data_IF_928809777043
#
_entry.id   IF_928809777043
#
_cell.length_a   1.000
_cell.length_b   1.000
_cell.length_c   1.000
_cell.angle_alpha   90.00
_cell.angle_beta   90.00
_cell.angle_gamma   90.00
#
_symmetry.space_group_name_H-M   'P 1'
#
loop_
_entity.id
_entity.type
_entity.pdbx_description
1 polymer ?
#
# COMPACT_ATOMS: atom_id res chain seq x y z
N UNK A 1 -12.30 8.49 0.88
CA UNK A 1 -12.06 8.57 1.89
C UNK A 1 -11.07 8.27 2.81
N UNK A 2 -10.17 9.07 3.18
CA UNK A 2 -8.99 8.60 3.76
C UNK A 2 -9.27 7.80 5.21
N UNK A 3 -8.92 6.87 5.36
CA UNK A 3 -8.70 5.89 6.39
C UNK A 3 -7.56 6.73 7.69
N UNK A 4 -8.67 6.98 8.54
CA UNK A 4 -7.62 7.47 9.56
C UNK A 4 -6.84 6.20 10.59
N UNK A 5 -5.88 6.18 10.46
CA UNK A 5 -4.88 5.36 10.89
C UNK A 5 -4.71 6.36 12.80
N UNK A 6 -5.76 5.45 12.91
CA UNK A 6 -6.04 5.61 14.45
C UNK A 6 -5.20 4.49 15.57
N UNK A 7 -4.12 4.58 15.88
CA UNK A 7 -3.17 4.05 16.61
C UNK A 7 -3.75 3.41 18.03
N UNK A 8 -4.83 2.70 18.00
CA UNK A 8 -5.41 2.09 19.10
C UNK A 8 -4.44 0.47 18.57
N UNK A 9 -3.97 0.35 19.74
CA UNK A 9 -2.88 -0.62 19.79
C UNK A 9 -3.78 -2.16 20.19
N UNK A 10 -5.10 -2.29 19.90
CA UNK A 10 -6.09 -3.44 19.66
C UNK A 10 -6.18 -3.86 18.75
N UNK A 11 -6.44 -5.27 19.12
CA UNK A 11 -6.57 -6.18 17.88
C UNK A 11 -7.16 -5.55 16.16
N UNK A 12 -6.31 -6.49 14.81
CA UNK A 12 -7.11 -5.96 13.90
C UNK A 12 -8.30 -6.14 13.44
N UNK A 13 -9.29 -6.02 14.48
CA UNK A 13 -10.20 -6.25 14.04
C UNK A 13 -11.37 -5.30 13.29
N UNK A 14 -12.19 -5.74 12.72
CA UNK A 14 -13.30 -4.87 11.94
C UNK A 14 -13.84 -4.03 13.11
N UNK A 15 -13.59 -2.68 13.14
CA UNK A 15 -14.54 -1.67 13.95
C UNK A 15 -16.10 -1.39 12.85
N UNK A 16 -17.21 -1.83 13.06
CA UNK A 16 -17.92 -1.26 12.29
C UNK A 16 -18.41 0.38 13.07
N UNK A 17 -18.88 0.97 11.74
CA UNK A 17 -19.23 2.30 12.32
C UNK A 17 -20.71 2.24 13.22
N UNK A 18 -21.09 3.51 13.70
CA UNK A 18 -22.05 3.28 14.92
C UNK A 18 -23.52 3.81 13.89
N UNK A 19 -24.37 3.24 14.71
CA UNK A 19 -25.45 3.52 13.59
C UNK A 19 -26.03 5.13 13.65
N UNK A 20 -25.22 5.70 14.27
CA UNK A 20 -25.13 7.40 14.41
C UNK A 20 -24.73 7.41 12.63
N UNK A 21 -23.62 7.22 12.81
CA UNK A 21 -22.65 7.48 11.37
C UNK A 21 -23.55 6.92 10.44
N UNK A 22 -24.04 5.93 10.30
CA UNK A 22 -25.19 5.08 9.04
C UNK A 22 -26.10 5.30 9.28
N UNK A 23 -27.08 6.09 9.74
CA UNK A 23 -28.50 7.25 9.78
C UNK A 23 -28.20 7.98 9.13
N UNK A 24 -26.66 9.07 9.57
CA UNK A 24 -26.69 10.18 8.54
C UNK A 24 -26.51 10.04 7.54
N UNK A 25 -25.30 8.92 7.24
CA UNK A 25 -24.86 8.62 5.78
C UNK A 25 -26.46 8.18 5.32
N UNK A 26 -27.37 7.69 5.29
CA UNK A 26 -28.72 7.18 5.08
C UNK A 26 -29.18 8.41 4.63
N UNK A 27 -29.16 8.89 5.79
CA UNK A 27 -30.01 10.76 5.74
C UNK A 27 -29.48 11.40 4.50
N UNK A 28 -27.91 11.75 4.23
CA UNK A 28 -27.32 12.38 3.10
C UNK A 28 -27.18 11.87 1.85
N UNK A 29 -27.65 10.43 1.79
CA UNK A 29 -27.90 10.00 0.58
C UNK A 29 -29.34 9.84 0.28
N UNK A 30 -30.23 10.38 0.54
CA UNK A 30 -31.75 10.40 0.11
C UNK A 30 -31.91 10.96 -1.17
N UNK A 31 -30.89 12.08 -1.49
CA UNK A 31 -31.47 12.68 -2.81
C UNK A 31 -30.42 12.47 -3.48
N UNK A 32 -29.52 11.51 -3.47
CA UNK A 32 -28.81 11.25 -4.57
C UNK A 32 -29.42 10.55 -5.56
N UNK A 33 -28.80 10.70 -6.62
CA UNK A 33 -28.96 9.68 -7.43
C UNK A 33 -28.07 8.76 -8.00
N UNK A 34 -27.08 8.57 -7.48
CA UNK A 34 -26.22 7.50 -7.57
C UNK A 34 -25.22 7.77 -6.14
N UNK A 35 -24.99 6.16 -5.77
CA UNK A 35 -23.90 6.46 -4.48
C UNK A 35 -22.51 5.45 -5.32
N UNK A 36 -21.32 5.97 -4.95
CA UNK A 36 -20.18 5.78 -4.96
C UNK A 36 -19.53 5.72 -4.61
N UNK A 37 -19.06 4.26 -4.11
CA UNK A 37 -18.24 3.62 -2.65
C UNK A 37 -17.09 2.80 -3.42
N UNK A 38 -15.84 3.66 -3.33
CA UNK A 38 -14.18 3.23 -3.74
C UNK A 38 -13.91 2.43 -2.66
N UNK A 39 -13.88 1.13 -3.30
CA UNK A 39 -12.48 0.31 -2.18
C UNK A 39 -10.87 0.39 -3.11
N UNK A 40 -10.11 1.28 -2.03
CA UNK A 40 -8.39 1.19 -2.44
C UNK A 40 -7.81 -0.05 -2.33
N UNK A 41 -8.13 -1.01 -0.84
CA UNK A 41 -7.54 -1.84 -0.49
C UNK A 41 -8.69 -2.91 -0.15
N UNK A 42 -8.23 -4.16 -0.24
CA UNK A 42 -9.49 -5.36 0.78
C UNK A 42 -9.64 -5.11 2.05
N UNK A 43 -8.76 -5.16 2.70
CA UNK A 43 -9.35 -4.50 3.77
C UNK A 43 -10.28 -3.43 4.14
N UNK A 44 -10.85 -2.37 3.46
CA UNK A 44 -11.74 -1.89 3.31
C UNK A 44 -12.81 -2.37 3.03
N UNK A 45 -13.00 -3.37 2.38
CA UNK A 45 -14.32 -4.40 1.91
C UNK A 45 -15.34 -4.57 3.30
N UNK A 46 -15.05 -4.81 4.58
CA UNK A 46 -16.22 -4.86 5.40
C UNK A 46 -17.10 -3.80 6.14
N UNK A 47 -15.86 -2.38 5.57
CA UNK A 47 -16.88 -1.42 5.69
C UNK A 47 -17.77 -0.83 4.48
N UNK A 48 -17.33 -1.09 3.44
CA UNK A 48 -18.33 -0.74 2.04
C UNK A 48 -19.25 -1.91 1.77
N UNK A 49 -19.47 -3.06 2.91
CA UNK A 49 -20.58 -4.24 2.84
C UNK A 49 -21.07 -3.34 3.99
N UNK A 50 -20.46 -2.85 4.92
CA UNK A 50 -21.66 -2.27 5.91
C UNK A 50 -22.37 -1.30 5.70
N UNK A 51 -21.92 -0.28 4.93
CA UNK A 51 -22.38 0.73 4.12
C UNK A 51 -23.42 0.36 3.42
N UNK A 52 -23.19 -0.68 2.79
CA UNK A 52 -24.09 -0.93 1.44
C UNK A 52 -25.17 -1.62 1.76
N UNK A 53 -25.31 -2.59 2.80
CA UNK A 53 -26.13 -2.99 3.37
C UNK A 53 -27.14 -2.50 4.20
N UNK A 54 -26.51 -1.48 4.16
CA UNK A 54 -27.50 -0.68 5.49
C UNK A 54 -28.36 0.81 4.77
N UNK A 55 -27.45 1.81 3.39
CA UNK A 55 -28.47 2.39 2.57
C UNK A 55 -29.38 1.53 1.81
N UNK A 56 -29.16 0.19 1.05
CA UNK A 56 -30.20 -0.88 0.37
C UNK A 56 -31.42 -0.46 0.56
N UNK A 57 -31.77 -0.58 1.78
CA UNK A 57 -32.76 -0.87 2.32
C UNK A 57 -33.70 0.68 2.60
N UNK A 58 -32.55 1.58 2.75
CA UNK A 58 -33.41 3.09 3.24
C UNK A 58 -33.26 4.15 2.12
N UNK A 59 -32.73 4.00 1.01
CA UNK A 59 -31.95 4.87 -0.21
C UNK A 59 -32.77 4.29 -1.40
N UNK A 60 -33.08 4.90 -2.68
CA UNK A 60 -33.56 4.69 -4.10
C UNK A 60 -32.12 4.32 -5.03
N UNK A 61 -31.63 5.63 -4.99
CA UNK A 61 -30.09 5.73 -5.76
C UNK A 61 -29.40 4.29 -5.69
N UNK A 62 -28.86 3.90 -6.74
CA UNK A 62 -28.29 2.72 -7.11
C UNK A 62 -26.72 2.81 -6.36
N UNK A 63 -25.94 1.96 -5.70
CA UNK A 63 -24.88 1.82 -5.66
C UNK A 63 -23.81 1.00 -6.13
N UNK A 64 -23.07 2.01 -6.50
CA UNK A 64 -21.66 1.65 -7.47
C UNK A 64 -20.72 1.22 -6.81
N UNK A 65 -19.90 0.35 -6.92
CA UNK A 65 -18.49 0.00 -6.40
C UNK A 65 -17.39 0.21 -6.96
N UNK A 66 -16.32 0.74 -6.61
CA UNK A 66 -15.19 0.87 -7.85
C UNK A 66 -13.94 1.00 -7.04
N UNK A 67 -12.68 0.60 -7.79
CA UNK A 67 -11.41 0.85 -6.96
C UNK A 67 -10.50 -0.15 -7.30
N UNK A 68 -9.53 -0.58 -7.32
CA UNK A 68 -8.69 -1.71 -7.78
C UNK A 68 -9.00 -3.37 -7.42
N UNK A 69 -9.46 -3.17 -6.41
CA UNK A 69 -9.92 -4.96 -5.95
C UNK A 69 -10.97 -5.15 -6.88
N UNK A 70 -11.97 -4.34 -7.22
CA UNK A 70 -13.48 -4.15 -7.93
C UNK A 70 -12.99 -4.11 -9.50
N UNK A 71 -11.62 -3.88 -10.03
CA UNK A 71 -11.57 -3.70 -11.65
C UNK A 71 -10.91 -5.36 -11.61
N UNK A 72 -9.79 -5.67 -10.22
CA UNK A 72 -9.33 -7.07 -10.81
C UNK A 72 -10.24 -8.46 -10.61
N UNK A 73 -11.63 -8.48 -9.74
CA UNK A 73 -12.58 -9.06 -9.92
C UNK A 73 -13.68 -8.36 -9.80
N UNK A 74 -14.45 -8.03 -11.24
CA UNK A 74 -15.80 -7.31 -10.96
C UNK A 74 -17.34 -8.28 -10.76
N UNK A 75 -16.86 -9.19 -11.07
CA UNK A 75 -18.25 -10.15 -11.45
C UNK A 75 -18.14 -10.55 -9.70
N UNK A 76 -16.80 -11.24 -8.64
CA UNK A 76 -17.26 -11.08 -7.42
C UNK A 76 -17.65 -9.94 -6.92
N UNK A 77 -17.37 -8.78 -6.78
CA UNK A 77 -17.77 -7.72 -6.25
C UNK A 77 -19.52 -7.17 -6.65
N UNK A 78 -20.09 -7.63 -7.86
CA UNK A 78 -21.59 -7.88 -7.93
C UNK A 78 -22.47 -8.46 -6.93
N UNK A 79 -21.80 -9.42 -6.61
CA UNK A 79 -22.76 -9.79 -4.84
C UNK A 79 -23.02 -9.23 -4.10
N UNK A 80 -22.16 -7.78 -3.92
CA UNK A 80 -22.30 -6.91 -2.63
C UNK A 80 -22.74 -5.85 -3.08
N UNK A 81 -23.18 -5.12 -4.47
CA UNK A 81 -24.13 -4.11 -4.76
C UNK A 81 -24.27 -4.09 -5.95
N UNK A 82 -25.10 -3.20 -6.35
CA UNK A 82 -25.91 -3.05 -7.91
C UNK A 82 -25.27 -2.78 -9.29
N UNK A 83 -23.91 -2.22 -9.18
CA UNK A 83 -23.03 -1.77 -10.00
C UNK A 83 -21.77 -1.68 -9.38
N UNK A 84 -21.23 -2.23 -10.28
CA UNK A 84 -19.36 -2.31 -10.24
C UNK A 84 -18.72 -1.36 -11.46
N UNK A 85 -17.57 -0.73 -10.98
CA UNK A 85 -16.39 -0.09 -12.15
C UNK A 85 -15.52 -1.07 -12.72
N UNK A 86 -15.86 -1.59 -13.33
CA UNK A 86 -14.51 -2.58 -13.56
C UNK A 86 -13.36 -2.03 -14.11
N UNK A 87 -13.32 -0.72 -14.62
CA UNK A 87 -12.45 0.15 -15.38
C UNK A 87 -12.42 1.15 -14.45
N UNK A 88 -11.51 2.11 -15.46
CA UNK A 88 -10.95 3.37 -14.79
C UNK A 88 -12.83 4.48 -14.94
N UNK A 89 -12.63 5.24 -13.22
CA UNK A 89 -13.95 6.04 -13.15
C UNK A 89 -14.31 6.78 -13.76
N UNK A 90 -13.66 7.54 -14.24
CA UNK A 90 -14.29 8.86 -15.00
C UNK A 90 -15.02 8.60 -15.97
N UNK A 91 -14.56 7.48 -16.96
CA UNK A 91 -15.85 7.85 -17.89
C UNK A 91 -16.86 7.24 -17.58
N UNK A 92 -16.69 6.01 -16.90
CA UNK A 92 -18.28 5.12 -16.35
C UNK A 92 -19.73 6.26 -15.84
N UNK A 93 -18.77 6.78 -14.93
CA UNK A 93 -19.84 7.73 -14.07
C UNK A 93 -20.26 9.01 -14.84
N UNK A 94 -18.83 9.76 -16.13
CA UNK A 94 -19.52 10.57 -16.73
C UNK A 94 -21.07 10.13 -17.57
N UNK A 95 -20.68 8.65 -17.90
CA UNK A 95 -21.78 8.19 -18.37
C UNK A 95 -22.94 7.67 -17.70
N UNK A 96 -23.04 7.17 -16.58
CA UNK A 96 -23.66 7.19 -15.83
C UNK A 96 -24.98 8.17 -15.57
N UNK A 97 -24.04 9.42 -15.27
CA UNK A 97 -24.60 10.80 -15.07
C UNK A 97 -24.92 11.26 -16.15
N UNK A 98 -25.34 10.83 -17.66
CA UNK A 98 -25.27 10.92 -18.85
C UNK A 98 -26.43 10.21 -19.22
N UNK A 99 -27.51 9.63 -18.23
CA UNK A 99 -28.44 8.65 -17.93
C UNK A 99 -28.69 7.36 -19.52
N UNK A 100 -27.53 7.20 -19.35
CA UNK A 100 -27.00 6.30 -20.61
C UNK A 100 -27.21 5.04 -19.71
N UNK A 101 -27.89 4.00 -20.51
CA UNK A 101 -28.49 2.59 -20.07
C UNK A 101 -27.08 1.68 -19.71
N UNK A 102 -27.26 0.91 -18.51
CA UNK A 102 -26.12 0.25 -18.43
C UNK A 102 -25.53 -0.47 -19.48
N UNK A 103 -26.75 -1.32 -20.26
CA UNK A 103 -25.49 -1.67 -21.32
C UNK A 103 -24.92 -1.28 -22.19
N UNK A 104 -24.37 -0.61 -22.49
CA UNK A 104 -24.21 0.65 -23.33
C UNK A 104 -23.39 1.08 -22.98
N UNK A 105 -22.47 1.33 -21.46
CA UNK A 105 -21.46 1.93 -20.76
C UNK A 105 -20.23 0.83 -20.80
N UNK A 106 -19.32 1.23 -21.27
CA UNK A 106 -18.05 0.40 -20.99
C UNK A 106 -17.36 0.14 -19.83
N UNK A 107 -16.78 -0.37 -19.42
CA UNK A 107 -16.58 -1.18 -18.47
C UNK A 107 -17.12 -1.26 -16.96
N UNK A 108 -18.91 -0.67 -17.21
CA UNK A 108 -19.84 -1.23 -16.40
C UNK A 108 -20.18 -2.63 -16.26
N UNK A 109 -20.26 -3.30 -14.38
CA UNK A 109 -20.54 -4.16 -14.18
C UNK A 109 -21.62 -3.86 -13.82
N UNK A 110 -23.04 -5.02 -14.30
CA UNK A 110 -24.63 -4.79 -13.43
C UNK A 110 -24.95 -6.12 -13.50
N UNK A 111 -26.55 -6.40 -12.92
CA UNK A 111 -26.63 -7.82 -12.67
C UNK A 111 -27.51 -7.51 -14.03
N UNK A 112 -28.16 -8.44 -14.70
CA UNK A 112 -29.04 -8.73 -15.69
C UNK A 112 -30.20 -9.12 -14.97
N UNK A 113 -31.48 -9.00 -15.90
CA UNK A 113 -32.95 -8.95 -15.44
C UNK A 113 -33.21 -10.58 -14.23
N UNK A 114 -32.26 -11.73 -15.16
CA UNK A 114 -32.18 -12.90 -14.55
C UNK A 114 -31.01 -12.67 -13.57
N UNK A 115 -30.66 -11.99 -13.01
CA UNK A 115 -29.87 -11.79 -11.71
C UNK A 115 -28.40 -12.49 -12.30
N UNK A 116 -28.01 -13.28 -13.41
CA UNK A 116 -26.37 -13.00 -13.75
C UNK A 116 -25.41 -11.23 -13.72
N UNK A 117 -24.35 -12.13 -13.56
CA UNK A 117 -23.75 -10.74 -13.50
C UNK A 117 -23.20 -10.86 -15.14
N UNK A 118 -23.06 -9.28 -15.97
CA UNK A 118 -22.84 -9.12 -16.72
C UNK A 118 -21.86 -7.79 -16.56
N UNK A 119 -20.36 -8.29 -17.53
CA UNK A 119 -19.45 -6.84 -17.39
C UNK A 119 -19.02 -6.33 -18.50
N UNK A 120 -19.67 -5.27 -18.99
CA UNK A 120 -19.25 -4.71 -20.36
C UNK A 120 -17.94 -4.56 -20.55
N UNK A 121 -17.37 -4.95 -21.97
CA UNK A 121 -16.11 -4.52 -22.12
C UNK A 121 -15.31 -3.89 -22.19
N UNK A 122 -13.90 -3.51 -21.53
CA UNK A 122 -13.56 -2.17 -21.10
C UNK A 122 -13.35 -0.78 -22.16
N UNK A 123 -13.33 0.06 -21.86
CA UNK A 123 -12.79 1.36 -23.07
C UNK A 123 -11.42 1.20 -23.05
N UNK A 124 -11.32 1.88 -24.13
CA UNK A 124 -9.79 2.13 -24.31
C UNK A 124 -9.25 3.19 -23.12
N UNK A 125 -7.94 3.17 -22.27
CA UNK A 125 -7.34 3.69 -21.57
C UNK A 125 -7.25 5.14 -21.60
N UNK A 126 -7.82 6.00 -20.99
CA UNK A 126 -7.66 7.22 -20.53
C UNK A 126 -6.26 7.86 -20.77
N UNK A 127 -6.26 9.43 -21.54
CA UNK A 127 -5.52 9.87 -21.52
C UNK A 127 -5.44 10.53 -20.22
N UNK A 128 -4.51 10.68 -19.39
CA UNK A 128 -4.47 10.99 -17.73
C UNK A 128 -4.40 12.44 -17.61
N UNK A 129 -4.10 13.10 -18.60
CA UNK A 129 -3.32 14.61 -18.91
C UNK A 129 -4.71 15.29 -19.15
N UNK A 130 -6.17 14.81 -20.04
CA UNK A 130 -6.79 15.68 -19.61
C UNK A 130 -8.05 15.25 -18.89
N UNK A 131 -7.70 14.70 -17.88
CA UNK A 131 -8.53 14.48 -16.31
C UNK A 131 -8.65 16.14 -15.53
N UNK A 132 -9.55 16.36 -14.74
CA UNK A 132 -9.45 17.33 -13.96
C UNK A 132 -8.05 17.25 -12.97
N UNK A 133 -7.80 18.41 -12.27
CA UNK A 133 -6.91 18.11 -10.98
C UNK A 133 -8.08 17.46 -9.71
N UNK A 134 -7.33 16.35 -9.60
CA UNK A 134 -8.33 16.26 -7.74
C UNK A 134 -8.00 17.04 -6.88
N UNK A 135 -9.13 17.05 -6.19
CA UNK A 135 -9.51 17.79 -5.44
C UNK A 135 -10.12 17.12 -4.37
N UNK A 136 -10.29 17.96 -3.01
CA UNK A 136 -10.66 16.92 -1.21
C UNK A 136 -12.01 18.35 -1.68
N UNK A 137 -13.60 18.04 -1.50
CA UNK A 137 -14.20 18.69 -1.02
C UNK A 137 -14.43 19.09 0.28
N UNK A 138 -13.70 20.18 0.82
CA UNK A 138 -14.13 20.78 2.05
C UNK A 138 -15.22 21.24 2.94
N UNK A 139 -15.96 21.54 1.69
CA UNK A 139 -17.28 22.56 2.04
C UNK A 139 -18.47 20.80 2.43
N UNK A 140 -18.24 20.91 1.55
CA UNK A 140 -20.12 19.44 1.65
C UNK A 140 -18.90 17.87 1.87
N UNK A 141 -17.94 17.81 2.60
CA UNK A 141 -17.11 16.53 2.87
C UNK A 141 -17.38 16.36 4.56
N UNK A 142 -17.65 15.27 4.56
CA UNK A 142 -17.29 14.54 6.01
C UNK A 142 -16.18 13.46 6.15
N UNK A 143 -16.07 13.58 7.73
CA UNK A 143 -15.51 12.55 8.28
C UNK A 143 -16.16 11.49 9.08
N UNK A 144 -16.41 9.89 8.57
CA UNK A 144 -17.08 9.21 10.00
C UNK A 144 -16.19 8.75 10.91
N UNK A 145 -16.19 9.27 11.96
CA UNK A 145 -16.35 8.35 13.28
C UNK A 145 -16.56 7.83 13.74
N UNK A 146 -16.36 7.35 15.15
CA UNK A 146 -17.01 6.65 15.75
C UNK A 146 -18.07 7.22 16.69
N UNK A 147 -17.83 8.63 16.93
CA UNK A 147 -18.57 9.27 17.58
C UNK A 147 -19.76 9.81 16.27
N UNK A 148 -20.02 9.87 15.30
CA UNK A 148 -20.80 10.34 14.19
C UNK A 148 -20.13 10.68 13.09
N UNK A 149 -20.52 12.00 12.56
CA UNK A 149 -20.17 12.29 11.01
C UNK A 149 -19.46 13.92 12.01
N UNK A 150 -18.00 13.96 11.16
CA UNK A 150 -17.43 15.24 11.27
C UNK A 150 -17.33 16.25 10.05
N UNK A 151 -17.93 17.28 9.87
CA UNK A 151 -17.63 18.40 8.73
C UNK A 151 -15.89 18.52 8.50
N UNK A 152 -15.61 18.01 7.35
CA UNK A 152 -14.05 18.45 7.02
C UNK A 152 -13.55 19.67 7.50
N UNK A 153 -14.34 20.94 6.65
CA UNK A 153 -14.16 22.04 7.15
C UNK A 153 -14.11 23.07 8.46
N UNK A 154 -14.39 21.90 9.59
CA UNK A 154 -14.81 22.33 11.16
C UNK A 154 -13.18 21.30 11.34
N UNK A 155 -13.37 20.40 11.16
CA UNK A 155 -12.52 18.81 11.84
C UNK A 155 -11.03 18.59 10.57
N UNK A 156 -10.13 18.97 10.23
CA UNK A 156 -9.44 18.21 9.62
C UNK A 156 -8.51 17.63 9.76
N UNK A 157 -8.50 16.38 9.92
CA UNK A 157 -7.82 15.63 10.83
C UNK A 157 -6.46 15.79 10.61
N UNK A 158 -5.54 15.06 11.56
CA UNK A 158 -4.13 15.12 11.23
C UNK A 158 -3.75 14.05 10.54
N UNK A 159 -4.75 12.99 9.96
CA UNK A 159 -4.27 12.31 8.89
C UNK A 159 -4.26 13.28 7.56
N UNK A 160 -4.94 14.26 7.13
CA UNK A 160 -5.65 15.17 5.91
C UNK A 160 -3.71 16.05 6.43
N UNK A 161 -3.16 16.12 7.10
CA UNK A 161 -1.78 16.52 7.00
C UNK A 161 -0.91 16.63 5.90
N UNK A 162 -1.14 14.77 5.03
CA UNK A 162 -0.59 14.47 3.99
C UNK A 162 -1.50 14.57 2.79
N UNK A 163 -0.93 15.05 1.88
CA UNK A 163 -1.38 14.48 0.52
C UNK A 163 -1.00 13.75 -0.65
N UNK A 164 -1.56 12.78 -0.90
CA UNK A 164 -1.09 12.36 -2.05
C UNK A 164 -1.30 12.80 -3.39
N UNK A 165 -0.03 12.33 -4.51
CA UNK A 165 -0.04 12.98 -5.81
C UNK A 165 0.44 11.40 -6.63
N UNK A 166 0.01 11.13 -7.60
CA UNK A 166 0.45 10.62 -8.66
C UNK A 166 1.17 11.25 -9.53
N UNK A 167 2.99 11.17 -10.26
CA UNK A 167 3.24 11.48 -11.16
C UNK A 167 3.37 10.25 -12.55
N UNK A 168 3.21 9.13 -12.16
CA UNK A 168 2.98 8.13 -12.80
C UNK A 168 1.61 7.23 -12.86
N UNK A 169 0.77 6.74 -13.60
CA UNK A 169 -0.31 5.78 -13.57
C UNK A 169 -0.11 4.32 -14.04
N UNK A 170 0.05 3.89 -13.48
CA UNK A 170 0.46 2.00 -13.61
C UNK A 170 1.42 1.51 -13.39
N UNK A 171 1.95 0.41 -13.39
CA UNK A 171 3.28 -0.11 -13.24
C UNK A 171 3.43 -1.22 -14.48
N UNK A 172 4.65 -1.41 -14.73
CA UNK A 172 5.22 -2.31 -15.85
C UNK A 172 5.68 -3.53 -15.40
N UNK A 173 5.62 -3.62 -14.20
CA UNK A 173 5.93 -5.17 -13.01
C UNK A 173 4.78 -6.10 -13.19
N UNK A 174 4.75 -7.34 -13.13
CA UNK A 174 4.43 -8.57 -13.50
C UNK A 174 4.21 -9.42 -12.36
N UNK A 175 4.44 -8.69 -10.77
CA UNK A 175 4.49 -9.71 -9.19
C UNK A 175 3.35 -10.03 -8.91
N UNK A 176 3.71 -11.62 -9.17
CA UNK A 176 2.16 -12.12 -8.89
C UNK A 176 1.23 -12.01 -7.89
N UNK A 177 1.73 -11.39 -6.58
CA UNK A 177 1.19 -11.04 -5.50
C UNK A 177 0.51 -9.60 -5.66
N UNK A 178 0.58 -9.38 -6.77
CA UNK A 178 0.31 -7.38 -6.82
C UNK A 178 -1.28 -7.10 -7.82
N UNK A 179 -2.19 -6.27 -7.07
CA UNK A 179 -3.04 -6.08 -7.94
C UNK A 179 -2.62 -5.76 -9.33
N UNK A 180 -1.61 -4.91 -9.54
CA UNK A 180 -1.37 -4.52 -10.55
C UNK A 180 -1.23 -4.95 -11.89
N UNK A 181 -0.60 -6.86 -11.55
CA UNK A 181 -0.78 -7.52 -12.37
C UNK A 181 -1.84 -7.69 -13.01
N UNK A 182 -2.50 -8.21 -12.50
CA UNK A 182 -4.39 -8.38 -12.60
C UNK A 182 -5.04 -7.11 -13.34
N UNK A 183 -5.00 -6.01 -12.97
CA UNK A 183 -5.08 -4.40 -13.95
C UNK A 183 -4.24 -4.57 -15.31
N UNK A 184 -3.29 -4.62 -14.92
CA UNK A 184 -2.44 -4.76 -16.71
C UNK A 184 -3.46 -6.04 -17.67
N UNK A 185 -3.46 -6.86 -17.06
CA UNK A 185 -3.93 -7.95 -17.66
C UNK A 185 -5.50 -7.74 -18.23
N UNK A 186 -6.13 -6.98 -17.44
CA UNK A 186 -7.68 -6.42 -17.71
C UNK A 186 -7.70 -5.16 -19.19
N UNK A 187 -6.40 -4.40 -18.59
CA UNK A 187 -6.71 -3.31 -19.49
C UNK A 187 -5.29 -3.77 -21.11
N UNK A 188 -5.60 -5.20 -21.18
CA UNK A 188 -4.17 -5.44 -22.49
C UNK A 188 -4.75 -5.38 -23.76
N UNK A 189 -4.34 -4.66 -24.71
CA UNK A 189 -4.72 -4.08 -25.77
C UNK A 189 -5.60 -3.27 -25.94
N UNK A 190 -5.81 -1.97 -24.66
CA UNK A 190 -6.81 -0.81 -24.71
C UNK A 190 -5.66 0.26 -24.50
N UNK A 191 -4.83 -0.04 -24.39
CA UNK A 191 -3.57 1.26 -24.77
C UNK A 191 -2.57 1.17 -23.75
N UNK A 192 -1.90 2.07 -23.52
CA UNK A 192 -0.28 1.97 -22.73
C UNK A 192 -0.78 2.03 -20.93
N UNK A 193 -0.24 0.90 -20.26
CA UNK A 193 -1.26 0.73 -19.25
C UNK A 193 -0.21 1.93 -18.32
N UNK A 194 1.17 2.10 -18.04
CA UNK A 194 1.60 2.92 -17.56
C UNK A 194 1.94 4.35 -18.42
N UNK A 195 1.65 5.13 -17.74
CA UNK A 195 1.19 6.40 -18.07
C UNK A 195 0.99 7.76 -17.67
N UNK A 196 2.52 8.71 -18.27
CA UNK A 196 3.22 9.80 -17.33
C UNK A 196 1.77 11.46 -17.00
N UNK A 197 1.56 11.45 -16.16
CA UNK A 197 0.83 12.96 -15.74
C UNK A 197 1.67 14.11 -15.91
N UNK A 198 1.40 14.81 -16.74
CA UNK A 198 1.71 16.37 -17.00
C UNK A 198 2.31 16.99 -15.86
N UNK A 199 3.78 17.22 -15.76
CA UNK A 199 4.70 17.67 -14.09
C UNK A 199 3.46 19.20 -13.97
N UNK A 200 3.30 20.17 -15.30
CA UNK A 200 2.52 21.20 -14.76
C UNK A 200 0.95 20.94 -14.42
N UNK A 201 0.51 19.78 -14.65
CA UNK A 201 -0.74 19.55 -14.07
C UNK A 201 -0.64 18.82 -12.51
N UNK A 202 0.46 18.26 -12.01
CA UNK A 202 0.90 17.36 -11.04
C UNK A 202 1.12 19.13 -9.74
N UNK A 203 1.98 19.90 -10.67
CA UNK A 203 2.35 21.33 -9.76
C UNK A 203 1.01 21.61 -9.44
N UNK A 204 -0.04 22.26 -10.72
CA UNK A 204 -1.52 23.13 -10.73
C UNK A 204 -2.06 21.94 -9.21
N UNK A 205 -1.96 20.75 -9.07
CA UNK A 205 -2.79 19.55 -8.14
C UNK A 205 -1.92 20.13 -6.44
N UNK A 206 -0.91 20.53 -6.91
CA UNK A 206 -0.20 20.36 -5.60
C UNK A 206 -0.21 21.86 -4.92
N UNK A 207 -0.62 22.87 -5.99
CA UNK A 207 -0.48 24.22 -5.54
C UNK A 207 -1.89 24.53 -5.21
N UNK A 208 -3.54 23.71 -5.65
CA UNK A 208 -4.17 23.68 -5.28
C UNK A 208 -4.28 23.08 -3.87
N UNK A 209 -3.72 21.97 -3.34
CA UNK A 209 -3.54 21.50 -2.50
C UNK A 209 -2.83 21.63 -0.92
N UNK A 210 -1.95 22.66 -1.24
CA UNK A 210 -1.05 23.77 -0.38
C UNK A 210 -2.30 25.01 -0.05
N UNK A 211 -2.82 25.47 -1.12
CA UNK A 211 -3.32 26.51 -0.88
C UNK A 211 -4.57 26.74 -0.10
N UNK A 212 -5.40 25.53 -0.23
CA UNK A 212 -6.75 24.65 0.56
C UNK A 212 -6.97 23.76 1.03
N UNK A 213 -5.89 22.98 1.56
CA UNK A 213 -5.98 22.24 2.65
C UNK A 213 -5.20 22.50 4.18
N UNK A 214 -6.03 22.79 4.96
CA UNK A 214 -5.23 23.84 6.05
C UNK A 214 -4.30 22.52 6.77
N UNK A 215 -3.31 22.76 7.58
CA UNK A 215 -2.57 22.27 8.23
C UNK A 215 -1.62 21.13 7.12
N UNK A 216 -1.74 21.28 6.14
CA UNK A 216 -0.74 20.40 5.11
C UNK A 216 0.73 20.44 5.40
N UNK A 217 1.46 18.80 5.70
CA UNK A 217 2.76 19.51 6.47
C UNK A 217 3.51 19.07 5.42
N UNK A 218 2.42 17.65 4.33
CA UNK A 218 4.06 16.90 3.73
C UNK A 218 3.32 16.18 2.53
N UNK A 219 4.04 16.11 1.39
CA UNK A 219 3.12 15.46 0.65
C UNK A 219 3.91 13.66 0.56
N UNK A 220 3.09 13.13 -0.03
CA UNK A 220 3.62 12.00 -0.77
C UNK A 220 3.45 11.18 -2.02
N UNK A 221 4.33 10.89 -2.99
CA UNK A 221 4.47 10.74 -4.50
C UNK A 221 4.18 9.36 -4.50
N UNK A 222 2.87 8.58 -4.71
CA UNK A 222 2.36 7.73 -5.07
C UNK A 222 2.65 6.94 -5.66
N UNK A 223 3.48 6.72 -6.62
CA UNK A 223 4.14 6.10 -7.96
C UNK A 223 4.02 5.22 -7.14
N UNK A 224 4.05 3.75 -8.18
CA UNK A 224 4.30 2.61 -8.00
C UNK A 224 5.89 2.45 -8.24
N UNK A 225 6.50 3.27 -8.97
CA UNK A 225 7.96 3.50 -9.00
C UNK A 225 7.90 4.76 -9.74
N UNK A 226 8.61 5.93 -8.73
CA UNK A 226 8.50 7.27 -9.26
C UNK A 226 10.18 7.08 -10.27
N UNK A 227 11.29 6.15 -10.19
CA UNK A 227 12.12 5.80 -10.96
C UNK A 227 11.94 5.95 -12.17
N UNK A 228 10.34 5.53 -12.57
CA UNK A 228 9.88 5.41 -14.13
C UNK A 228 10.43 7.03 -14.55
N UNK A 229 10.11 7.81 -14.23
CA UNK A 229 10.31 9.15 -14.63
C UNK A 229 11.76 9.41 -15.25
N UNK A 230 12.03 9.88 -16.46
CA UNK A 230 13.20 10.39 -17.02
C UNK A 230 14.34 11.44 -16.33
N UNK A 231 15.36 10.94 -16.23
CA UNK A 231 16.16 12.71 -15.69
C UNK A 231 15.64 14.16 -16.01
N UNK A 232 15.74 14.17 -17.09
CA UNK A 232 14.61 15.95 -17.53
C UNK A 232 13.44 15.70 -16.99
N UNK A 233 12.62 14.94 -16.63
CA UNK A 233 11.28 14.71 -16.17
C UNK A 233 11.36 14.81 -14.16
N UNK A 234 12.08 14.06 -13.81
CA UNK A 234 12.60 14.22 -12.85
C UNK A 234 12.97 15.80 -12.16
N UNK A 235 14.25 16.34 -13.31
CA UNK A 235 14.69 17.72 -13.04
C UNK A 235 13.75 18.91 -13.11
N UNK A 236 12.71 18.41 -14.08
CA UNK A 236 11.65 19.27 -14.44
C UNK A 236 10.48 19.79 -13.40
N UNK A 237 10.10 18.02 -12.48
CA UNK A 237 9.59 18.20 -11.48
C UNK A 237 9.88 18.64 -10.29
N UNK A 238 11.14 18.24 -9.98
CA UNK A 238 12.08 19.03 -8.69
C UNK A 238 11.99 20.49 -8.71
N UNK A 239 12.32 21.23 -10.10
CA UNK A 239 12.63 22.09 -10.18
C UNK A 239 11.64 23.06 -9.42
N UNK A 240 10.58 22.89 -10.59
CA UNK A 240 9.32 23.34 -9.93
C UNK A 240 8.49 23.00 -8.61
N UNK A 241 8.46 21.86 -8.05
CA UNK A 241 8.23 21.46 -6.64
C UNK A 241 8.59 22.27 -6.07
N UNK A 242 10.30 22.04 -5.54
CA UNK A 242 10.82 23.48 -4.95
C UNK A 242 10.50 25.07 -4.77
N UNK A 243 10.18 25.60 -6.43
CA UNK A 243 9.92 27.30 -6.36
C UNK A 243 8.93 27.08 -5.80
N UNK A 244 7.70 26.61 -5.88
CA UNK A 244 6.10 26.58 -5.68
C UNK A 244 5.70 25.91 -4.34
N UNK A 245 6.22 24.95 -4.19
CA UNK A 245 5.67 23.59 -2.67
C UNK A 245 6.32 23.99 -1.99
N UNK A 246 8.13 23.53 -1.61
CA UNK A 246 8.48 23.53 -0.43
C UNK A 246 8.07 22.81 0.30
N UNK A 247 6.87 21.56 0.60
CA UNK A 247 6.71 21.01 1.45
C UNK A 247 7.81 19.71 1.34
N UNK A 248 8.07 18.78 2.73
CA UNK A 248 8.64 17.64 2.74
C UNK A 248 7.97 16.54 1.87
N UNK A 249 8.16 15.85 1.37
CA UNK A 249 8.28 14.45 0.46
C UNK A 249 8.39 13.45 1.90
N UNK A 250 7.36 12.87 2.01
CA UNK A 250 7.28 11.68 3.04
C UNK A 250 7.46 10.72 3.03
N UNK A 251 7.88 9.73 1.58
CA UNK A 251 7.79 8.69 0.94
C UNK A 251 7.69 9.15 -0.75
N UNK A 252 8.57 8.43 -1.49
CA UNK A 252 8.51 7.94 -2.56
C UNK A 252 8.90 6.17 -2.98
N UNK A 253 8.54 5.70 -3.72
CA UNK A 253 8.74 4.47 -4.14
C UNK A 253 9.39 3.86 -4.99
N UNK A 254 10.24 2.77 -5.33
CA UNK A 254 11.22 2.75 -6.02
C UNK A 254 11.40 1.18 -6.17
N UNK A 255 11.37 0.60 -7.48
CA UNK A 255 12.28 -0.47 -8.10
C UNK A 255 14.00 -0.22 -7.93
N UNK A 256 14.66 -1.17 -7.55
CA UNK A 256 16.24 -0.65 -7.74
C UNK A 256 16.24 -1.08 -9.14
N UNK A 257 15.79 -2.12 -9.87
CA UNK A 257 15.82 -1.59 -11.01
C UNK A 257 16.08 -0.28 -12.20
N UNK A 258 15.39 0.95 -11.47
CA UNK A 258 15.06 1.94 -12.21
C UNK A 258 16.07 2.74 -11.41
N UNK A 259 16.85 2.73 -10.29
CA UNK A 259 17.86 3.52 -9.74
C UNK A 259 19.03 3.43 -10.68
N UNK A 260 19.42 4.72 -10.78
CA UNK A 260 21.21 5.11 -11.05
C UNK A 260 21.57 6.22 -10.22
N UNK A 261 22.93 6.55 -10.51
CA UNK A 261 23.51 7.30 -9.72
C UNK A 261 23.22 8.63 -10.16
N UNK A 262 22.95 9.11 -11.86
CA UNK A 262 22.02 10.12 -12.08
C UNK A 262 20.69 10.50 -11.19
N UNK A 263 19.89 9.67 -11.39
CA UNK A 263 18.49 10.06 -10.71
C UNK A 263 18.79 10.31 -9.22
N UNK A 264 19.57 9.27 -8.48
CA UNK A 264 19.88 10.04 -7.41
C UNK A 264 20.46 11.13 -7.07
N UNK A 265 21.55 11.45 -7.75
CA UNK A 265 22.43 12.98 -8.13
C UNK A 265 20.88 14.01 -8.41
N UNK A 266 20.34 13.87 -9.21
CA UNK A 266 19.45 14.99 -9.14
C UNK A 266 18.27 14.92 -7.74
N UNK A 267 17.70 13.97 -7.33
CA UNK A 267 17.39 14.15 -6.06
C UNK A 267 17.89 14.55 -4.86
N UNK A 268 19.15 14.40 -4.90
CA UNK A 268 19.83 14.72 -3.76
C UNK A 268 20.09 16.29 -4.11
N UNK A 269 20.69 16.78 -4.76
CA UNK A 269 21.06 18.38 -5.63
C UNK A 269 19.89 19.05 -5.61
N UNK A 270 18.67 18.49 -5.56
CA UNK A 270 17.25 19.00 -5.42
C UNK A 270 17.43 19.89 -4.48
N UNK A 271 17.66 20.00 -3.60
CA UNK A 271 17.35 20.59 -2.43
C UNK A 271 16.65 20.02 -1.53
N UNK A 272 15.33 18.71 -2.09
CA UNK A 272 14.27 18.07 -1.05
C UNK A 272 14.03 17.69 -0.09
N UNK A 273 13.43 17.59 0.84
CA UNK A 273 13.29 17.41 2.05
C UNK A 273 12.77 15.95 1.96
N UNK A 274 13.41 15.14 1.41
CA UNK A 274 12.88 13.74 1.21
C UNK A 274 13.04 12.89 2.77
N UNK A 275 11.77 12.31 2.95
CA UNK A 275 12.17 11.60 4.88
C UNK A 275 12.17 9.78 4.34
N UNK A 276 11.49 9.39 3.42
CA UNK A 276 12.19 7.93 2.98
C UNK A 276 12.23 7.80 1.30
N UNK A 277 13.15 6.91 0.87
CA UNK A 277 12.79 6.22 -0.42
C UNK A 277 12.85 4.55 -0.27
N UNK A 278 11.56 4.83 -0.44
CA UNK A 278 10.75 3.13 -0.13
C UNK A 278 11.46 2.18 -1.19
N UNK A 279 11.71 1.03 -1.01
CA UNK A 279 12.34 -0.01 -1.91
C UNK A 279 11.47 -1.34 -1.28
N UNK A 280 10.80 -1.88 -2.52
CA UNK A 280 10.58 -3.65 -2.62
C UNK A 280 11.41 -4.39 -2.46
N UNK A 281 12.01 -5.44 -1.72
CA UNK A 281 12.82 -6.68 -1.12
C UNK A 281 11.59 -7.41 -1.97
N UNK A 282 10.76 -7.41 -0.76
CA UNK A 282 9.61 -8.68 -0.77
C UNK A 282 10.23 -10.08 -0.35
N UNK A 283 11.34 -10.80 -1.18
CA UNK A 283 12.10 -11.32 -0.23
C UNK A 283 13.62 -12.38 -0.89
N UNK A 284 14.28 -12.04 -0.10
CA UNK A 284 15.88 -11.97 -0.50
C UNK A 284 16.19 -13.36 -1.10
N UNK A 285 15.11 -14.45 -1.20
CA UNK A 285 15.38 -16.05 -1.20
C UNK A 285 14.95 -15.72 -2.60
N UNK A 286 16.00 -16.54 -3.77
CA UNK A 286 16.03 -16.55 -5.31
C UNK A 286 14.55 -17.36 -5.51
N UNK A 287 14.28 -18.12 -5.70
CA UNK A 287 13.22 -19.25 -5.82
C UNK A 287 12.03 -18.84 -4.99
N UNK A 288 11.89 -18.20 -3.87
CA UNK A 288 10.65 -17.39 -3.81
C UNK A 288 10.23 -15.74 -4.59
N UNK A 289 11.53 -15.35 -5.10
CA UNK A 289 11.67 -13.86 -5.66
C UNK A 289 11.11 -14.49 -6.94
N UNK A 290 11.98 -15.41 -7.82
CA UNK A 290 11.58 -15.73 -9.02
C UNK A 290 10.23 -16.81 -9.18
N UNK A 291 9.99 -17.57 -8.45
CA UNK A 291 8.90 -19.09 -8.90
C UNK A 291 7.76 -18.28 -8.37
N UNK A 292 7.59 -18.04 -7.07
CA UNK A 292 6.07 -17.71 -6.36
C UNK A 292 5.91 -16.35 -6.51
N UNK A 293 7.01 -15.14 -6.33
CA UNK A 293 6.32 -13.70 -6.33
C UNK A 293 6.92 -13.35 -7.92
N UNK A 294 6.98 -13.69 -8.98
CA UNK A 294 7.28 -13.29 -10.43
C UNK A 294 8.23 -12.03 -10.20
N UNK A 295 9.33 -11.80 -9.18
CA UNK A 295 10.06 -10.64 -9.03
C UNK A 295 11.95 -11.11 -8.77
N UNK A 296 11.84 -11.60 -9.88
CA UNK A 296 13.26 -12.17 -9.84
C UNK A 296 14.14 -11.05 -9.12
N UNK A 297 15.09 -11.29 -8.29
CA UNK A 297 15.61 -10.36 -6.99
C UNK A 297 17.42 -11.23 -7.85
N UNK A 298 18.21 -9.78 -8.81
CA UNK A 298 19.67 -9.88 -8.62
C UNK A 298 19.66 -9.24 -6.95
N UNK A 299 21.05 -10.41 -6.26
CA UNK A 299 21.09 -10.19 -5.43
C UNK A 299 22.35 -8.60 -4.99
N UNK A 300 23.51 -8.88 -6.18
CA UNK A 300 24.51 -8.28 -6.51
C UNK A 300 24.02 -6.49 -6.30
N UNK A 301 23.27 -6.48 -7.71
CA UNK A 301 22.46 -5.46 -8.12
C UNK A 301 21.90 -4.42 -7.12
N UNK A 302 20.97 -5.55 -6.34
CA UNK A 302 20.39 -4.70 -4.97
C UNK A 302 21.09 -4.37 -4.03
N UNK A 303 22.40 -5.28 -3.74
CA UNK A 303 23.03 -4.32 -2.53
C UNK A 303 24.02 -3.15 -3.14
N UNK A 304 24.39 -3.26 -4.28
CA UNK A 304 25.25 -1.96 -5.48
C UNK A 304 24.04 -0.84 -5.59
N UNK A 305 23.07 -0.80 -5.73
CA UNK A 305 22.15 0.20 -5.73
C UNK A 305 21.38 0.57 -4.41
N UNK A 306 21.50 0.06 -3.53
CA UNK A 306 21.44 0.04 -1.55
C UNK A 306 22.47 0.62 -1.40
N UNK A 307 23.52 0.45 -1.52
CA UNK A 307 24.82 1.37 -1.13
C UNK A 307 24.88 3.04 -1.92
N UNK A 308 24.51 2.84 -3.51
CA UNK A 308 24.31 3.98 -3.42
C UNK A 308 23.71 4.96 -2.97
N UNK A 309 22.32 4.54 -2.51
CA UNK A 309 21.29 5.21 -2.00
C UNK A 309 21.70 5.16 -0.42
N UNK A 310 22.34 4.66 0.06
CA UNK A 310 22.52 4.65 1.72
C UNK A 310 23.89 6.30 1.65
N UNK A 311 24.86 5.88 0.41
CA UNK A 311 25.69 6.79 0.10
C UNK A 311 25.49 8.40 0.01
N UNK A 312 24.14 8.26 -0.57
CA UNK A 312 23.59 9.66 -1.25
C UNK A 312 22.88 10.33 0.15
N UNK A 313 23.24 9.64 1.17
CA UNK A 313 22.51 10.15 2.95
C UNK A 313 20.46 10.10 2.96
N UNK A 314 19.99 9.61 1.90
CA UNK A 314 19.05 9.25 1.78
C UNK A 314 18.15 7.80 2.47
N UNK A 315 17.27 8.32 3.42
CA UNK A 315 17.15 7.15 4.31
C UNK A 315 15.76 6.07 3.74
N UNK A 316 16.11 5.17 3.76
CA UNK A 316 15.49 4.25 2.68
C UNK A 316 14.45 3.04 3.75
N UNK A 317 13.36 2.93 3.56
CA UNK A 317 12.10 1.97 4.04
C UNK A 317 12.42 0.74 2.95
N UNK A 318 13.06 -0.50 3.62
CA UNK A 318 13.06 -2.07 2.73
C UNK A 318 11.04 -2.58 3.00
N UNK A 319 10.63 -2.81 1.80
CA UNK A 319 9.65 -3.78 2.22
C UNK A 319 10.07 -5.36 2.17
N UNK A 320 9.11 -6.08 3.14
CA UNK A 320 9.60 -7.03 2.50
C UNK A 320 8.20 -7.79 2.90
N UNK A 321 7.80 -9.23 2.44
CA UNK A 321 6.74 -10.16 2.47
C UNK A 321 6.97 -11.08 3.24
N UNK A 322 6.10 -11.26 4.40
CA UNK A 322 6.86 -12.53 5.28
C UNK A 322 5.70 -13.75 5.62
N UNK A 323 5.68 -14.38 6.74
CA UNK A 323 4.18 -15.69 6.30
C UNK A 323 3.71 -16.15 5.63
N UNK A 324 5.15 -16.27 4.57
CA UNK A 324 4.85 -17.08 3.29
C UNK A 324 4.42 -18.71 3.44
N UNK A 325 3.59 -19.40 3.29
CA UNK A 325 3.41 -20.51 3.52
C UNK A 325 4.23 -21.79 2.75
N UNK A 326 4.99 -20.48 1.38
CA UNK A 326 5.77 -21.21 0.08
C UNK A 326 7.30 -21.43 0.58
N UNK A 327 7.29 -20.48 1.74
CA UNK A 327 8.77 -20.39 2.14
C UNK A 327 9.39 -21.59 3.01
N UNK A 328 10.34 -21.99 2.95
CA UNK A 328 11.11 -23.23 3.34
C UNK A 328 12.40 -23.05 4.48
N UNK A 329 12.45 -23.54 5.42
CA UNK A 329 13.43 -22.86 6.35
C UNK A 329 14.84 -22.29 5.56
N UNK A 330 15.04 -23.04 4.15
CA UNK A 330 16.38 -22.63 3.70
C UNK A 330 16.06 -21.32 2.90
N UNK A 331 15.11 -21.27 2.76
CA UNK A 331 14.42 -19.82 2.18
C UNK A 331 14.28 -18.76 3.37
N UNK A 332 13.94 -18.72 4.37
CA UNK A 332 13.79 -17.74 5.58
C UNK A 332 15.35 -17.73 5.79
N UNK A 333 16.01 -18.71 6.02
CA UNK A 333 17.86 -19.06 6.30
C UNK A 333 18.97 -17.83 5.39
N UNK A 334 18.01 -17.59 3.90
CA UNK A 334 19.20 -17.08 2.84
C UNK A 334 18.31 -15.55 2.53
N UNK A 335 17.22 -15.23 3.30
CA UNK A 335 17.10 -14.14 4.04
C UNK A 335 17.34 -13.58 5.03
N UNK A 336 17.73 -14.05 6.11
CA UNK A 336 18.52 -13.79 7.05
C UNK A 336 20.15 -13.15 6.74
N UNK A 337 20.21 -14.22 5.76
CA UNK A 337 21.97 -14.49 5.20
C UNK A 337 21.83 -13.18 4.78
N UNK A 338 20.98 -12.20 3.80
CA UNK A 338 20.54 -10.98 2.90
C UNK A 338 20.73 -10.14 4.01
N UNK A 339 20.28 -9.94 5.02
CA UNK A 339 19.67 -9.11 5.96
C UNK A 339 21.07 -8.62 6.43
N UNK A 340 21.75 -9.77 6.60
CA UNK A 340 23.61 -9.54 7.09
C UNK A 340 24.07 -9.11 6.66
N UNK A 341 24.44 -9.06 5.00
CA UNK A 341 24.71 -8.08 3.80
C UNK A 341 24.75 -6.73 3.75
N UNK A 342 23.05 -6.33 4.55
CA UNK A 342 22.54 -5.04 4.35
C UNK A 342 23.22 -4.39 5.54
N UNK A 343 23.32 -4.97 6.79
CA UNK A 343 24.17 -4.33 8.07
C UNK A 343 24.93 -4.05 7.50
N UNK A 344 25.86 -5.09 6.76
CA UNK A 344 27.35 -4.83 7.08
C UNK A 344 27.55 -3.54 5.79
N UNK A 345 26.26 -3.40 4.71
CA UNK A 345 27.02 -2.30 4.07
C UNK A 345 26.35 -0.92 5.30
N UNK A 346 25.58 -0.76 6.07
CA UNK A 346 25.09 0.22 7.27
C UNK A 346 25.86 0.73 7.66
N UNK A 347 26.73 -0.10 8.70
CA UNK A 347 27.87 -0.31 9.65
C UNK A 347 28.89 0.02 8.87
N UNK A 348 29.08 0.40 7.86
CA UNK A 348 30.88 0.29 6.73
C UNK A 348 30.61 1.97 6.32
N UNK A 349 29.43 2.77 6.69
CA UNK A 349 29.48 3.79 6.22
C UNK A 349 29.55 5.21 7.22
N UNK A 350 29.94 5.97 6.85
CA UNK A 350 29.45 7.81 7.46
C UNK A 350 27.84 7.75 6.84
N UNK A 351 26.90 7.69 7.39
CA UNK A 351 25.20 7.99 7.21
C UNK A 351 24.89 8.69 8.28
N UNK A 352 23.64 8.92 7.78
CA UNK A 352 22.43 9.20 8.93
C UNK A 352 22.16 7.97 9.88
N UNK A 353 21.81 8.77 11.36
CA UNK A 353 21.16 7.51 12.41
C UNK A 353 20.04 6.85 11.87
N UNK A 354 20.04 5.60 11.23
CA UNK A 354 19.25 4.67 11.28
C UNK A 354 18.33 4.87 9.15
N UNK A 355 19.99 4.63 8.67
CA UNK A 355 19.88 4.59 7.29
C UNK A 355 18.74 3.92 6.65
N UNK A 356 18.51 2.81 6.94
CA UNK A 356 17.88 1.91 6.42
C UNK A 356 16.92 1.19 7.74
N UNK A 357 15.33 0.95 7.28
CA UNK A 357 14.39 0.08 8.38
C UNK A 357 13.94 -0.56 7.27
N UNK A 358 13.62 -1.78 7.58
CA UNK A 358 13.06 -2.67 7.43
C UNK A 358 11.60 -3.17 7.57
N UNK A 359 10.40 -3.01 7.01
CA UNK A 359 9.24 -3.72 7.14
C UNK A 359 8.58 -4.27 6.95
N UNK A 360 8.06 -4.80 7.75
CA UNK A 360 7.55 -6.72 6.99
C UNK A 360 5.99 -6.26 7.44
N UNK A 361 5.60 -6.82 6.08
CA UNK A 361 4.25 -7.09 5.46
C UNK A 361 3.65 -8.80 5.46
N UNK A 362 3.06 -8.78 6.46
CA UNK A 362 2.23 -10.40 5.98
C UNK A 362 2.02 -10.86 4.54
N UNK A 363 1.78 -11.67 4.06
CA UNK A 363 1.41 -12.39 3.04
C UNK A 363 -0.21 -12.05 3.02
N UNK A 364 -0.73 -11.45 1.91
CA UNK A 364 -2.16 -11.05 1.73
C UNK A 364 -2.43 -12.27 0.56
N UNK A 365 -3.54 -12.90 0.44
CA UNK A 365 -3.24 -13.12 -0.87
C UNK A 365 -4.97 -11.76 -1.66
N UNK A 366 -5.04 -11.49 -2.78
CA UNK A 366 -5.82 -10.30 -3.36
C UNK A 366 -6.55 -11.35 -4.61
N UNK A 367 -7.58 -11.47 -4.28
CA UNK A 367 -9.01 -11.80 -5.29
C UNK A 367 -8.34 -11.69 -6.84
N UNK A 368 -8.34 -12.58 -7.92
CA UNK A 368 -8.02 -12.11 -9.18
C UNK A 368 -6.74 -12.41 -9.48
N UNK A 369 -5.79 -11.81 -8.34
CA UNK A 369 -4.40 -12.41 -8.98
C UNK A 369 -3.39 -13.42 -9.11
N UNK A 370 -2.25 -13.71 -10.13
CA UNK A 370 -1.86 -15.13 -10.02
C UNK A 370 -1.69 -16.00 -9.08
N UNK A 371 -0.82 -15.17 -7.32
CA UNK A 371 -0.44 -16.00 -6.21
C UNK A 371 -2.00 -16.51 -5.28
N UNK A 372 -2.82 -15.51 -5.74
CA UNK A 372 -4.15 -15.99 -5.07
C UNK A 372 -5.11 -17.35 -5.76
N UNK A 373 -4.53 -17.46 -6.99
CA UNK A 373 -5.50 -18.55 -7.87
C UNK A 373 -4.12 -19.68 -7.30
N UNK A 374 -3.03 -19.68 -7.40
CA UNK A 374 -1.86 -20.47 -6.77
C UNK A 374 -2.30 -20.83 -5.71
N UNK A 375 -2.38 -20.04 -4.92
CA UNK A 375 -2.80 -20.54 -3.25
C UNK A 375 -3.90 -21.39 -3.21
N UNK A 376 -5.11 -21.25 -3.54
CA UNK A 376 -6.13 -21.65 -3.67
C UNK A 376 -5.98 -23.25 -4.59
N UNK A 377 -5.29 -23.21 -5.77
CA UNK A 377 -5.02 -24.72 -6.33
C UNK A 377 -3.98 -25.23 -5.61
N UNK A 378 -3.15 -24.70 -4.43
CA UNK A 378 -2.03 -25.92 -3.82
C UNK A 378 -2.51 -26.00 -2.51
N UNK A 379 -3.71 -25.65 -2.31
CA UNK A 379 -4.72 -25.48 -0.84
C UNK A 379 -3.83 -24.74 0.59
N UNK A 380 -3.45 -23.76 -0.14
CA UNK A 380 -2.69 -22.76 1.47
C UNK A 380 -3.15 -21.74 1.25
N UNK A 381 -4.68 -21.30 0.90
CA UNK A 381 -5.86 -21.07 1.14
C UNK A 381 -7.48 -21.82 0.91
N UNK A 382 -8.51 -21.75 2.01
CA UNK A 382 -9.39 -22.26 1.19
C UNK A 382 -10.42 -21.24 0.72
N UNK A 383 -11.10 -21.92 -0.43
CA UNK A 383 -12.02 -21.02 -1.22
C UNK A 383 -13.07 -20.07 -0.75
N UNK A 384 -13.28 -19.82 1.34
CA UNK A 384 -14.29 -19.28 1.88
C UNK A 384 -13.12 -17.92 2.37
N UNK A 385 -11.97 -18.03 1.69
CA UNK A 385 -10.34 -17.42 2.53
C UNK A 385 -10.92 -15.94 2.76
N UNK A 386 -12.06 -15.16 1.58
CA UNK A 386 -12.49 -13.63 1.41
C UNK A 386 -13.55 -13.36 2.77
N UNK A 387 -14.12 -14.39 3.06
CA UNK A 387 -15.12 -14.33 4.07
C UNK A 387 -14.21 -14.54 5.08
N UNK A 388 -13.87 -15.09 5.17
CA UNK A 388 -12.77 -15.64 6.79
C UNK A 388 -11.54 -15.11 7.29
N UNK A 389 -10.97 -14.43 6.38
CA UNK A 389 -9.82 -14.08 6.22
C UNK A 389 -9.78 -12.35 5.84
N UNK A 390 -10.50 -11.78 4.65
CA UNK A 390 -10.31 -10.55 4.50
C UNK A 390 -11.38 -10.05 4.67
N UNK A 391 -12.83 -10.32 4.74
CA UNK A 391 -13.90 -9.43 6.05
C UNK A 391 -13.60 -9.44 7.24
N UNK A 392 -12.62 -10.19 7.73
CA UNK A 392 -12.67 -10.11 9.47
C UNK A 392 -11.54 -8.97 9.61
N UNK A 393 -10.15 -8.62 8.79
CA UNK A 393 -9.56 -8.17 8.92
C UNK A 393 -9.64 -6.46 8.13
N UNK A 394 -9.83 -5.05 9.35
CA UNK A 394 -9.44 -3.64 9.36
C UNK A 394 -8.45 -3.19 8.47
N UNK A 395 -7.18 -3.94 8.91
CA UNK A 395 -5.86 -3.53 8.78
C UNK A 395 -5.10 -4.36 7.89
N UNK A 396 -4.01 -4.22 7.24
CA UNK A 396 -3.04 -4.72 6.70
C UNK A 396 -1.52 -5.00 7.32
N UNK A 397 -1.81 -4.24 8.72
CA UNK A 397 -0.58 -4.32 9.54
C UNK A 397 -1.15 -5.28 10.43
N UNK A 398 -0.46 -6.47 10.55
CA UNK A 398 -0.20 -7.53 11.74
C UNK A 398 -0.03 -7.36 13.28
N UNK A 399 -0.91 -7.24 14.23
CA UNK A 399 -0.54 -6.63 15.62
C UNK A 399 1.09 -7.70 15.56
N UNK A 400 1.59 -6.63 16.86
CA UNK A 400 2.72 -7.43 17.22
C UNK A 400 2.17 -8.67 18.37
N UNK A 401 1.01 -9.12 18.33
CA UNK A 401 0.41 -10.75 18.76
C UNK A 401 1.24 -11.82 18.08
N UNK A 402 1.45 -11.56 16.93
CA UNK A 402 1.63 -12.66 16.02
C UNK A 402 3.17 -12.61 15.85
N UNK A 403 3.90 -12.19 16.58
CA UNK A 403 5.33 -12.32 16.53
C UNK A 403 6.12 -14.28 16.28
N UNK A 404 5.93 -13.70 15.32
CA UNK A 404 6.89 -14.98 14.59
C UNK A 404 8.32 -14.68 14.19
N UNK A 405 8.92 -16.02 13.93
CA UNK A 405 10.43 -15.83 13.69
C UNK A 405 10.76 -14.65 12.29
N UNK A 406 10.15 -14.26 11.50
CA UNK A 406 10.05 -13.56 10.93
C UNK A 406 9.73 -12.18 11.53
N UNK A 407 9.27 -11.83 12.03
CA UNK A 407 9.38 -10.42 12.42
C UNK A 407 10.11 -10.21 13.37
N UNK A 408 10.44 -11.31 14.63
CA UNK A 408 11.95 -10.95 15.19
C UNK A 408 13.25 -10.50 14.72
N UNK A 409 13.55 -11.37 13.23
CA UNK A 409 14.75 -10.79 12.66
C UNK A 409 13.92 -9.48 12.15
N UNK A 410 13.61 -9.37 11.74
CA UNK A 410 13.35 -7.78 11.36
C UNK A 410 13.20 -6.70 12.51
N UNK A 411 12.87 -6.89 13.63
CA UNK A 411 12.99 -6.64 14.84
C UNK A 411 14.42 -6.28 15.15
N UNK A 412 15.02 -7.14 15.12
CA UNK A 412 16.68 -7.15 15.55
C UNK A 412 17.47 -6.04 14.62
N UNK A 413 16.92 -6.55 12.99
CA UNK A 413 17.45 -6.25 12.02
C UNK A 413 17.66 -4.36 12.36
N UNK A 414 16.26 -3.64 12.61
CA UNK A 414 15.93 -2.54 12.72
C UNK A 414 16.75 -1.72 13.67
N UNK A 415 16.72 -2.85 15.23
CA UNK A 415 18.28 -2.22 16.29
C UNK A 415 18.95 -2.23 15.62
N UNK A 416 19.48 -3.70 15.26
CA UNK A 416 21.06 -3.28 14.94
C UNK A 416 21.47 -2.06 13.84
N UNK A 417 20.06 -1.72 12.69
CA UNK A 417 20.73 -0.50 11.90
C UNK A 417 21.09 0.51 12.46
N UNK A 418 20.90 0.80 13.79
CA UNK A 418 20.72 2.05 14.58
C UNK A 418 22.04 2.36 15.04
N UNK A 419 22.14 3.97 15.34
CA UNK A 419 24.00 3.70 15.72
C UNK A 419 24.01 4.03 17.11
N UNK A 420 23.23 3.26 17.57
CA UNK A 420 23.04 3.15 19.74
C UNK A 420 23.74 2.44 20.27
N UNK A 421 23.18 2.24 21.45
CA UNK A 421 24.04 1.41 22.45
C UNK A 421 24.03 -0.18 22.27
N UNK A 422 22.33 -0.08 22.15
CA UNK A 422 22.28 -1.62 21.83
C UNK A 422 22.16 -2.04 20.42
N UNK A 423 22.91 -1.56 19.43
CA UNK A 423 23.38 -2.45 18.15
C UNK A 423 23.82 -3.50 17.65
N UNK A 424 24.85 -3.11 18.72
CA UNK A 424 26.07 -4.23 18.21
C UNK A 424 25.51 -5.77 19.14
N UNK A 425 24.66 -5.60 20.45
CA UNK A 425 23.90 -6.93 21.30
C UNK A 425 23.03 -7.52 19.85
N UNK A 426 21.98 -6.65 19.28
CA UNK A 426 20.91 -6.88 17.88
C UNK A 426 22.04 -7.92 16.98
N UNK A 427 22.79 -7.13 16.32
CA UNK A 427 23.59 -7.40 15.29
C UNK A 427 24.40 -9.40 16.00
N UNK A 428 25.08 -9.14 16.82
CA UNK A 428 25.64 -10.54 17.64
C UNK A 428 24.52 -11.42 17.64
N UNK A 429 22.97 -11.41 17.99
CA UNK A 429 22.68 -11.85 18.12
C UNK A 429 21.66 -12.81 16.38
N UNK A 430 22.10 -11.32 15.91
CA UNK A 430 21.28 -12.24 14.24
C UNK A 430 22.44 -12.78 13.66
N UNK A 431 23.51 -12.52 14.31
CA UNK A 431 24.78 -13.61 13.49
C UNK A 431 24.80 -14.64 14.10
N UNK A 432 24.41 -14.71 15.67
CA UNK A 432 24.30 -16.49 15.98
C UNK A 432 22.93 -17.03 15.14
N UNK A 433 21.45 -16.25 14.87
CA UNK A 433 20.66 -17.08 14.06
C UNK A 433 21.44 -17.07 12.80
N UNK A 434 21.82 -16.62 12.55
CA UNK A 434 22.06 -17.08 10.62
C UNK A 434 23.24 -18.38 11.05
N UNK A 435 23.64 -19.05 11.84
CA UNK A 435 24.29 -20.45 11.62
C UNK A 435 22.97 -21.10 11.79
N UNK A 436 23.04 -22.05 10.98
CA UNK A 436 22.31 -22.88 10.29
C UNK A 436 21.76 -23.88 11.30
N UNK A 437 22.57 -25.05 12.45
CA UNK A 437 21.72 -25.32 13.17
C UNK A 437 21.11 -24.71 13.90
N UNK A 438 21.77 -23.43 14.55
CA UNK A 438 20.68 -22.69 15.26
C UNK A 438 19.22 -22.01 14.46
N UNK A 439 19.67 -21.58 13.47
CA UNK A 439 18.22 -21.53 12.71
C UNK A 439 17.57 -22.29 12.51
N UNK A 440 17.42 -23.64 12.39
CA UNK A 440 17.02 -24.40 12.13
C UNK A 440 16.34 -24.83 13.38
N UNK A 441 16.46 -24.87 14.58
CA UNK A 441 16.02 -25.29 15.78
C UNK A 441 14.97 -23.64 16.21
N UNK A 442 15.53 -22.73 15.91
CA UNK A 442 14.63 -21.21 16.36
C UNK A 442 13.61 -21.74 15.45
N UNK A 443 13.56 -22.02 14.26
CA UNK A 443 12.28 -22.09 13.26
C UNK A 443 11.44 -23.31 13.91
N UNK A 444 12.21 -24.45 13.83
CA UNK A 444 10.79 -26.03 14.57
C UNK A 444 10.37 -25.29 15.47
N UNK A 445 11.36 -24.90 16.61
CA UNK A 445 10.34 -24.78 18.30
C UNK A 445 9.69 -23.35 18.07
N UNK A 446 9.57 -22.37 17.39
CA UNK A 446 8.99 -20.89 16.94
C UNK A 446 9.55 -20.62 18.56
N UNK A 447 10.96 -20.41 18.78
CA UNK A 447 11.75 -19.73 19.90
C UNK A 447 11.28 -18.27 20.02
N UNK A 448 11.15 -17.89 19.07
CA UNK A 448 10.35 -16.06 18.83
C UNK A 448 9.49 -15.98 19.62
N UNK A 449 8.09 -16.83 19.38
CA UNK A 449 7.10 -16.57 20.14
C UNK A 449 6.95 -16.60 21.76
N UNK A 450 7.87 -17.70 22.06
CA UNK A 450 8.35 -17.40 23.33
C UNK A 450 9.41 -16.78 24.12
N UNK A 451 10.06 -16.33 23.52
CA UNK A 451 11.18 -15.00 23.80
C UNK A 451 10.77 -13.30 23.33
N UNK A 452 9.52 -13.54 22.70
CA UNK A 452 8.33 -12.07 22.93
C UNK A 452 7.46 -12.48 24.10
N UNK A 453 6.86 -13.25 24.84
CA UNK A 453 6.90 -13.61 25.91
C UNK A 453 7.09 -13.37 27.11
N UNK A 454 8.56 -13.69 26.91
CA UNK A 454 9.42 -12.68 28.02
C UNK A 454 9.69 -11.68 27.81
N UNK A 455 9.48 -10.91 26.76
CA UNK A 455 9.64 -9.44 26.88
C UNK A 455 8.16 -8.49 27.03
N UNK A 456 6.98 -9.46 26.82
CA UNK A 456 5.84 -9.19 27.80
C UNK A 456 5.53 -8.39 28.96
N UNK A 457 6.28 -9.30 29.44
CA UNK A 457 6.32 -8.88 31.13
C UNK A 457 6.77 -7.22 31.32
N UNK A 458 5.58 -6.28 32.12
CA UNK A 458 5.70 -5.38 32.48
C UNK A 458 6.92 -4.49 32.33
N UNK A 459 8.24 -4.75 33.08
CA UNK A 459 9.30 -4.01 33.65
C UNK A 459 10.02 -4.51 31.98
N UNK A 460 10.27 -5.42 31.19
CA UNK A 460 11.06 -5.73 30.19
C UNK A 460 10.40 -4.82 28.53
N UNK A 461 8.83 -4.70 29.20
CA UNK A 461 8.25 -3.33 28.06
C UNK A 461 8.74 -2.39 28.35
N UNK A 462 8.64 -1.63 29.77
CA UNK A 462 9.31 -0.71 30.10
C UNK A 462 10.57 -0.08 29.65
N UNK A 463 11.15 -1.14 29.46
CA UNK A 463 12.66 -1.36 28.92
C UNK A 463 13.05 -1.26 27.26
N UNK A 464 12.16 -2.12 26.74
CA UNK A 464 11.64 -2.00 25.31
C UNK A 464 11.49 -0.57 24.84
N UNK A 465 10.23 0.09 25.26
CA UNK A 465 9.80 1.64 24.83
C UNK A 465 11.34 2.62 25.27
N UNK A 466 12.16 2.65 26.74
CA UNK A 466 12.77 3.42 26.39
C UNK A 466 14.11 3.06 25.25
N UNK A 467 14.18 1.60 24.64
CA UNK A 467 15.10 2.11 23.15
C UNK A 467 14.46 2.38 22.22
N UNK A 468 13.16 2.70 21.98
CA UNK A 468 12.57 2.55 20.66
C UNK A 468 12.27 4.48 20.67
N UNK A 469 12.75 5.05 21.45
CA UNK A 469 12.72 6.55 21.43
C UNK A 469 13.87 6.82 20.95
#
# INVERSE_FOLDING_TARGET
VSTLHHESRKEAVFIPLSEQALFFLAEYCKTCDLVGITILTTHLLPRAIQITRYLETRIKAPIIWGGPPVIADPEFFLQFCDLVCAGEGEQVMKQLLADISPEKIPGLGYRAPDNRPVVNPLPPMLDVNQLPIARVDLDDGYMLTESGPVPLKEHIPASLSTYSVLLVRGCPYQCAYCLNNRLMAAFRKKGPYVRKIAVDRVIRELEWARDNIPHLKRIIIDDDDFFLNSEDRMKKFLGRYMKTIHLPIFYIQANTRQITRAKLKILSDSGLVLRYLKIGLQSASPRISKDIFNRPLDKKSYLEKLALVVDSRIRVMIDVISANPYETTKDKHEVLQFYLKILKIILHRKTVDQPVKIYDHKLMYFPGTPLYERALKDRHISPDYVETVLLKRSTLRHHQEDMDNDALIVWLFNIAARKKRFCKIAHTLLRIMAISPVFSVITRYNLAGQFVSFFRIPVVKKLVDKIQI
#
